data_IF_300344008124
#
_entry.id   IF_300344008124
#
_cell.length_a   1.000
_cell.length_b   1.000
_cell.length_c   1.000
_cell.angle_alpha   90.00
_cell.angle_beta   90.00
_cell.angle_gamma   90.00
#
_symmetry.space_group_name_H-M   'P 1'
#
loop_
_entity.id
_entity.type
_entity.pdbx_description
1 polymer ?
#
# COMPACT_ATOMS: atom_id res chain seq x y z
N UNK A 1 -3.80 -63.23 -7.21
CA UNK A 1 -4.94 -62.38 -7.28
C UNK A 1 -4.93 -61.30 -6.01
N UNK A 2 -5.25 -61.78 -5.01
CA UNK A 2 -5.38 -60.70 -3.53
C UNK A 2 -4.22 -59.93 -3.80
N UNK A 3 -3.14 -59.98 -3.52
CA UNK A 3 -1.83 -59.31 -3.71
C UNK A 3 -1.86 -57.87 -4.57
N UNK A 4 -2.82 -58.30 -5.82
CA UNK A 4 -2.67 -57.61 -7.22
C UNK A 4 -4.00 -56.15 -6.70
N UNK A 5 -5.00 -56.88 -5.85
CA UNK A 5 -6.32 -56.02 -5.58
C UNK A 5 -5.50 -54.92 -4.26
N UNK A 6 -5.10 -55.18 -3.67
CA UNK A 6 -4.53 -54.81 -2.23
C UNK A 6 -3.10 -53.77 -2.90
N UNK A 7 -2.41 -54.07 -3.44
CA UNK A 7 -1.37 -52.84 -4.11
C UNK A 7 -2.07 -51.44 -4.97
N UNK A 8 -3.47 -51.85 -5.98
CA UNK A 8 -4.25 -51.19 -6.80
C UNK A 8 -4.97 -50.65 -5.76
N UNK A 9 -5.44 -51.07 -4.53
CA UNK A 9 -6.54 -49.71 -3.52
C UNK A 9 -4.76 -48.73 -2.96
N UNK A 10 -4.32 -49.28 -2.17
CA UNK A 10 -3.23 -48.32 -1.58
C UNK A 10 -3.16 -47.35 -2.86
N UNK A 11 -2.88 -47.68 -3.98
CA UNK A 11 -2.20 -46.35 -5.04
C UNK A 11 -3.65 -45.57 -5.06
N UNK A 12 -4.90 -45.98 -5.52
CA UNK A 12 -6.01 -45.36 -5.53
C UNK A 12 -6.21 -44.21 -4.63
N UNK A 13 -5.75 -44.78 -3.39
CA UNK A 13 -6.03 -44.01 -1.91
C UNK A 13 -5.05 -42.68 -1.77
N UNK A 14 -3.72 -42.87 -2.03
CA UNK A 14 -2.44 -42.26 -2.38
C UNK A 14 -2.70 -40.86 -3.32
N UNK A 15 -3.63 -41.44 -4.42
CA UNK A 15 -4.06 -40.18 -5.21
C UNK A 15 -5.09 -39.35 -4.93
N UNK A 16 -5.96 -39.90 -4.08
CA UNK A 16 -6.91 -38.89 -3.61
C UNK A 16 -6.54 -37.99 -2.85
N UNK A 17 -5.55 -38.67 -1.70
CA UNK A 17 -4.77 -37.70 -0.92
C UNK A 17 -3.76 -36.33 -0.87
N UNK A 18 -3.58 -36.41 -2.67
CA UNK A 18 -2.88 -35.27 -2.47
C UNK A 18 -3.77 -34.34 -3.50
N UNK A 19 -4.73 -34.42 -3.65
CA UNK A 19 -5.80 -33.62 -4.22
C UNK A 19 -6.61 -32.47 -3.47
N UNK A 20 -6.36 -32.21 -2.04
CA UNK A 20 -6.62 -31.33 -0.71
C UNK A 20 -6.00 -30.37 -0.47
N UNK A 21 -4.55 -30.47 -0.62
CA UNK A 21 -3.70 -29.19 -0.03
C UNK A 21 -3.49 -27.74 -0.96
N UNK A 22 -3.88 -27.69 -2.24
CA UNK A 22 -4.36 -26.45 -2.93
C UNK A 22 -5.16 -25.46 -2.73
N UNK A 23 -6.15 -25.49 -1.73
CA UNK A 23 -7.05 -24.36 -1.57
C UNK A 23 -6.91 -23.35 -0.22
N UNK A 24 -6.23 -23.54 0.18
CA UNK A 24 -6.66 -22.65 1.43
C UNK A 24 -5.28 -21.46 1.95
N UNK A 25 -5.24 -20.27 1.81
CA UNK A 25 -4.48 -19.10 2.12
C UNK A 25 -3.21 -18.99 1.76
N UNK A 26 -2.78 -19.48 0.72
CA UNK A 26 -1.26 -19.09 0.49
C UNK A 26 -1.64 -18.41 -0.64
N UNK A 27 -1.06 -16.60 -0.76
CA UNK A 27 -1.04 -16.20 -1.94
C UNK A 27 -0.05 -16.83 -3.19
N UNK A 28 -0.60 -16.67 -4.08
CA UNK A 28 -0.55 -17.57 -5.30
C UNK A 28 0.99 -17.06 -5.37
N UNK A 29 2.09 -17.66 -5.41
CA UNK A 29 3.92 -17.71 -5.53
C UNK A 29 4.05 -17.00 -7.13
N UNK A 30 3.33 -16.48 -7.32
CA UNK A 30 3.80 -16.64 -9.25
C UNK A 30 2.64 -15.59 -9.81
N UNK A 31 1.92 -14.44 -8.79
CA UNK A 31 1.00 -13.52 -9.86
C UNK A 31 1.48 -12.93 -10.73
N UNK A 32 0.74 -13.07 -12.17
CA UNK A 32 1.23 -12.21 -13.33
C UNK A 32 0.93 -10.64 -12.94
N UNK A 33 0.75 -10.46 -12.20
CA UNK A 33 0.31 -8.98 -11.59
C UNK A 33 1.77 -8.76 -11.19
N UNK A 34 2.38 -9.21 -10.16
CA UNK A 34 3.58 -8.89 -9.82
C UNK A 34 5.27 -9.18 -10.62
N UNK A 35 5.41 -8.14 -11.86
CA UNK A 35 6.88 -7.62 -12.34
C UNK A 35 7.65 -7.93 -11.71
N UNK A 36 7.63 -7.31 -10.32
CA UNK A 36 8.91 -7.86 -9.51
C UNK A 36 8.03 -8.61 -7.92
N UNK A 37 9.05 -9.31 -7.54
CA UNK A 37 9.10 -9.95 -6.35
C UNK A 37 8.08 -9.02 -5.27
N UNK A 38 8.72 -7.89 -5.09
CA UNK A 38 8.29 -6.83 -4.51
C UNK A 38 7.67 -5.30 -5.10
N UNK A 39 6.68 -5.04 -5.08
CA UNK A 39 6.82 -3.49 -5.12
C UNK A 39 4.80 -3.68 -5.01
N UNK A 40 4.44 -2.31 -5.84
CA UNK A 40 2.93 -1.82 -5.62
C UNK A 40 2.85 -1.68 -7.12
N UNK A 41 1.88 -2.46 -7.82
CA UNK A 41 1.83 -2.74 -9.36
C UNK A 41 0.35 -2.17 -9.45
N UNK A 42 0.08 -1.88 -10.84
CA UNK A 42 -1.12 -1.19 -11.14
C UNK A 42 -1.90 -2.49 -11.79
N UNK A 43 -3.34 -2.52 -11.33
CA UNK A 43 -4.53 -3.26 -11.54
C UNK A 43 -4.94 -3.17 -13.10
N UNK A 44 -4.80 -3.63 -13.89
CA UNK A 44 -5.83 -3.29 -15.13
C UNK A 44 -7.15 -3.52 -14.95
N UNK A 45 -7.71 -2.32 -15.22
CA UNK A 45 -9.36 -1.69 -15.22
C UNK A 45 -9.72 -1.27 -14.16
N UNK A 46 -8.90 -1.22 -12.81
CA UNK A 46 -9.37 -1.13 -11.52
C UNK A 46 -8.33 0.39 -11.25
N UNK A 47 -8.31 1.11 -11.15
CA UNK A 47 -8.02 2.46 -11.04
C UNK A 47 -7.39 3.02 -9.52
N UNK A 48 -8.38 2.67 -8.75
CA UNK A 48 -8.52 3.05 -7.43
C UNK A 48 -7.57 1.59 -6.57
N UNK A 49 -7.13 0.57 -7.22
CA UNK A 49 -6.81 -0.80 -6.62
C UNK A 49 -5.51 -1.09 -7.11
N UNK A 50 -4.59 -1.62 -6.51
CA UNK A 50 -2.99 -1.79 -7.22
C UNK A 50 -2.84 -3.36 -5.84
N UNK A 51 -1.84 -4.15 -6.37
CA UNK A 51 -1.46 -5.12 -6.29
C UNK A 51 -0.18 -4.61 -5.70
N UNK A 52 -0.53 -5.28 -4.55
CA UNK A 52 1.16 -5.24 -3.08
C UNK A 52 1.66 -6.38 -2.93
N UNK A 53 2.97 -6.78 -3.74
CA UNK A 53 3.52 -7.72 -4.10
C UNK A 53 4.12 -8.00 -2.99
N UNK A 54 4.29 -9.05 -2.16
CA UNK A 54 5.25 -9.77 -1.30
C UNK A 54 5.97 -11.55 -1.73
N UNK A 55 7.11 -11.35 -2.39
CA UNK A 55 7.85 -12.56 -2.43
C UNK A 55 6.51 -13.55 -3.56
N UNK A 56 6.68 -12.43 -4.82
CA UNK A 56 5.53 -12.90 -5.66
C UNK A 56 4.43 -13.15 -5.62
N UNK A 57 3.71 -13.19 -4.23
CA UNK A 57 2.44 -13.19 -3.47
C UNK A 57 1.71 -11.75 -3.94
N UNK A 58 0.73 -11.63 -4.62
CA UNK A 58 0.18 -10.56 -5.04
C UNK A 58 -1.06 -10.22 -3.81
N UNK A 59 -1.50 -9.09 -3.33
CA UNK A 59 -2.41 -8.75 -2.17
C UNK A 59 -2.96 -7.53 -2.85
N UNK A 60 -4.17 -7.58 -2.97
CA UNK A 60 -4.74 -6.52 -3.66
C UNK A 60 -5.62 -5.34 -2.57
N UNK A 61 -4.90 -4.02 -2.57
CA UNK A 61 -5.15 -2.83 -1.29
C UNK A 61 -5.85 -1.89 -2.47
N UNK A 62 -6.88 -0.95 -1.52
CA UNK A 62 -7.06 0.20 -2.47
C UNK A 62 -6.70 1.51 -2.05
N UNK A 63 -6.65 2.42 -2.57
CA UNK A 63 -5.97 3.97 -2.68
C UNK A 63 -7.09 4.34 -2.14
N UNK A 64 -6.63 5.12 -0.78
CA UNK A 64 -7.63 5.83 0.12
C UNK A 64 -8.70 7.28 -0.47
N UNK A 65 -9.65 7.50 0.04
CA UNK A 65 -10.25 8.64 -0.68
C UNK A 65 -10.38 8.30 -2.37
N UNK A 66 -10.47 9.70 -3.25
CA UNK A 66 -10.80 9.49 -4.62
C UNK A 66 -8.96 9.16 -5.05
N UNK A 67 -8.30 8.95 -4.84
CA UNK A 67 -6.72 8.82 -5.40
C UNK A 67 -6.86 7.53 -6.20
N UNK A 68 -5.82 7.32 -7.30
CA UNK A 68 -5.91 6.68 -8.21
C UNK A 68 -4.15 5.89 -7.80
N UNK A 69 -3.68 5.03 -8.50
CA UNK A 69 -2.41 4.16 -7.99
C UNK A 69 -1.94 4.52 -9.63
N UNK A 70 -0.91 5.15 -9.25
CA UNK A 70 0.35 5.54 -10.41
C UNK A 70 1.42 4.79 -10.99
N UNK A 71 1.28 3.84 -11.98
CA UNK A 71 2.48 3.08 -11.86
C UNK A 71 3.53 3.59 -12.14
N UNK A 72 4.02 4.67 -12.84
CA UNK A 72 5.58 5.73 -12.77
C UNK A 72 5.73 5.96 -11.26
N UNK A 73 5.30 6.07 -10.67
CA UNK A 73 5.40 6.40 -8.87
C UNK A 73 5.41 5.36 -7.74
N UNK A 74 4.93 3.94 -8.59
CA UNK A 74 4.46 3.23 -7.46
C UNK A 74 3.61 3.76 -5.96
N UNK A 75 2.36 4.66 -6.05
CA UNK A 75 1.78 4.99 -5.12
C UNK A 75 0.72 5.51 -5.79
N UNK A 76 -0.17 5.44 -4.63
CA UNK A 76 -1.29 6.05 -4.92
C UNK A 76 -1.12 7.90 -5.00
N UNK A 77 -1.91 8.60 -6.10
CA UNK A 77 -1.97 10.15 -6.27
C UNK A 77 -3.10 10.64 -6.79
N UNK A 78 -3.06 11.59 -7.22
CA UNK A 78 -4.28 12.47 -7.94
C UNK A 78 -4.42 11.98 -9.60
N UNK A 79 -5.69 11.59 -9.75
CA UNK A 79 -5.71 11.39 -11.29
C UNK A 79 -5.26 12.34 -12.47
N UNK A 80 -5.20 13.73 -11.61
CA UNK A 80 -4.50 14.50 -12.78
C UNK A 80 -3.34 14.85 -12.78
N UNK A 81 -2.22 14.32 -12.03
CA UNK A 81 -0.71 13.91 -10.73
C UNK A 81 -0.40 12.43 -12.65
N UNK A 82 -1.24 11.91 -13.07
CA UNK A 82 -0.66 10.99 -13.74
C UNK A 82 -0.13 11.22 -15.20
N UNK A 83 0.88 10.75 -15.91
CA UNK A 83 0.68 10.97 -17.35
C UNK A 83 -0.20 10.94 -18.22
N UNK A 84 -1.07 11.85 -19.06
CA UNK A 84 -2.23 11.74 -20.26
C UNK A 84 -2.11 10.11 -20.83
N UNK A 85 -1.23 9.54 -20.77
CA UNK A 85 -1.14 8.26 -21.43
C UNK A 85 -1.69 6.99 -20.40
N UNK A 86 -1.86 7.11 -19.23
CA UNK A 86 -1.94 6.50 -18.10
C UNK A 86 -3.46 6.28 -18.23
N UNK A 87 -3.89 5.08 -18.54
CA UNK A 87 -5.64 4.65 -18.23
C UNK A 87 -6.16 5.51 -17.40
N UNK A 88 -5.78 5.70 -16.16
CA UNK A 88 -6.33 6.00 -14.73
C UNK A 88 -6.08 7.74 -14.96
N UNK A 89 -5.30 8.10 -15.81
CA UNK A 89 -5.62 9.98 -16.10
C UNK A 89 -7.15 10.41 -16.18
N UNK A 90 -7.02 11.35 -15.07
CA UNK A 90 -8.64 12.31 -14.81
C UNK A 90 -8.27 13.89 -14.61
N UNK A 91 -8.59 14.43 -15.75
CA UNK A 91 -8.36 15.60 -15.53
C UNK A 91 -9.03 16.34 -14.46
N UNK A 92 -8.57 17.36 -13.68
CA UNK A 92 -9.30 17.94 -12.88
C UNK A 92 -10.88 18.25 -12.68
N UNK A 93 -11.20 18.42 -13.84
CA UNK A 93 -12.82 18.76 -14.51
C UNK A 93 -13.48 17.42 -14.26
N UNK A 94 -13.06 16.23 -14.37
CA UNK A 94 -13.72 15.07 -14.59
C UNK A 94 -14.08 14.45 -13.51
N UNK A 95 -13.92 15.16 -12.33
CA UNK A 95 -14.45 13.81 -10.89
C UNK A 95 -15.21 14.76 -9.63
N UNK A 96 -16.03 15.89 -9.76
CA UNK A 96 -16.47 16.26 -9.37
C UNK A 96 -17.51 14.89 -8.55
N UNK A 97 -17.04 13.80 -7.89
CA UNK A 97 -18.02 12.81 -7.78
C UNK A 97 -17.78 12.30 -6.41
N UNK A 98 -17.31 13.38 -5.19
CA UNK A 98 -17.29 13.26 -3.78
C UNK A 98 -18.72 14.06 -3.16
N UNK A 99 -19.57 13.79 -2.67
CA UNK A 99 -20.48 14.22 -2.07
C UNK A 99 -20.33 15.76 -1.31
N UNK A 100 -20.38 16.91 -1.56
CA UNK A 100 -19.97 18.07 -1.12
C UNK A 100 -21.79 17.87 -0.20
N UNK A 101 -21.96 17.58 0.89
CA UNK A 101 -22.46 17.68 1.69
C UNK A 101 -22.29 18.80 2.79
N UNK A 102 -22.64 19.85 2.21
CA UNK A 102 -22.64 21.43 3.38
C UNK A 102 -21.38 21.54 4.17
N UNK A 103 -20.09 22.26 3.49
CA UNK A 103 -19.18 22.51 4.63
C UNK A 103 -19.46 23.52 4.97
N UNK A 104 -20.11 23.85 5.91
CA UNK A 104 -21.01 24.37 7.55
C UNK A 104 -20.87 24.09 8.46
N UNK A 105 -19.92 23.07 8.69
CA UNK A 105 -19.75 22.62 10.29
C UNK A 105 -18.23 22.14 10.12
N UNK A 106 -17.36 23.21 10.94
CA UNK A 106 -15.83 22.64 12.03
C UNK A 106 -16.27 21.94 13.05
N UNK A 107 -16.59 20.74 12.84
CA UNK A 107 -17.03 20.00 14.29
C UNK A 107 -15.78 19.94 15.08
N UNK A 108 -15.36 20.58 16.05
CA UNK A 108 -14.48 21.00 17.03
C UNK A 108 -13.81 19.11 17.21
N UNK A 109 -12.48 18.98 16.93
CA UNK A 109 -11.80 17.90 16.90
C UNK A 109 -11.58 17.65 18.27
N UNK A 110 -11.82 16.38 18.58
CA UNK A 110 -11.97 15.51 19.68
C UNK A 110 -10.63 15.67 20.65
N UNK A 111 -9.98 15.69 21.51
CA UNK A 111 -9.20 16.04 22.61
C UNK A 111 -8.38 14.84 22.22
N UNK A 112 -7.20 15.17 21.73
CA UNK A 112 -5.97 14.20 21.64
C UNK A 112 -5.41 12.95 23.11
N UNK A 113 -5.79 11.94 22.94
CA UNK A 113 -5.10 11.37 23.76
C UNK A 113 -3.90 11.74 24.54
N UNK A 114 -3.30 11.66 26.05
CA UNK A 114 -2.31 11.66 26.49
C UNK A 114 -0.92 10.68 25.65
N UNK A 115 -0.17 11.40 24.99
CA UNK A 115 0.89 10.87 24.57
C UNK A 115 1.95 9.44 25.67
N UNK A 116 1.19 8.45 25.09
CA UNK A 116 2.41 7.10 26.01
C UNK A 116 4.07 6.96 25.78
N UNK A 117 4.58 7.63 26.98
CA UNK A 117 6.28 7.87 26.78
C UNK A 117 7.12 6.73 26.47
N UNK A 118 6.50 5.55 26.31
CA UNK A 118 7.39 3.96 26.00
C UNK A 118 8.00 4.20 24.67
N UNK A 119 8.09 4.83 23.46
CA UNK A 119 8.91 4.97 22.51
C UNK A 119 9.84 5.50 22.61
N UNK A 120 10.74 5.99 23.14
CA UNK A 120 11.87 6.66 23.33
C UNK A 120 12.66 6.14 23.57
N UNK A 121 12.82 4.99 23.37
CA UNK A 121 14.54 4.07 22.57
C UNK A 121 14.29 3.40 21.53
N UNK A 122 15.51 3.97 20.80
CA UNK A 122 17.00 4.14 21.02
C UNK A 122 17.43 5.80 20.31
N UNK A 123 17.81 6.33 20.48
CA UNK A 123 18.51 7.41 20.10
C UNK A 123 19.67 7.73 20.62
N UNK A 124 20.94 6.69 20.33
CA UNK A 124 22.83 7.16 20.95
C UNK A 124 23.30 7.42 19.75
N UNK A 125 23.60 8.50 19.36
CA UNK A 125 24.67 9.24 18.58
C UNK A 125 24.76 10.72 18.54
N UNK A 126 25.69 11.31 19.42
CA UNK A 126 25.82 12.30 19.63
C UNK A 126 25.33 13.53 18.86
N UNK A 127 25.02 15.00 20.05
CA UNK A 127 24.94 15.96 19.40
C UNK A 127 25.91 16.95 18.21
N UNK A 128 26.26 17.01 17.46
CA UNK A 128 26.94 18.29 16.98
C UNK A 128 25.98 19.11 16.48
N UNK A 129 26.19 20.63 17.30
CA UNK A 129 25.45 21.93 17.48
C UNK A 129 25.03 21.82 15.94
N UNK A 130 23.59 21.74 15.35
CA UNK A 130 22.69 22.08 14.50
C UNK A 130 22.53 23.96 14.47
N UNK A 131 23.10 24.67 14.26
CA UNK A 131 22.84 26.10 13.96
C UNK A 131 21.50 26.11 12.54
N UNK A 132 20.70 26.31 13.89
CA UNK A 132 19.30 26.95 12.56
C UNK A 132 19.64 27.87 11.91
N UNK A 133 19.96 28.96 10.90
CA UNK A 133 19.61 30.01 10.78
C UNK A 133 18.83 29.81 9.60
N UNK A 134 17.36 31.27 10.17
CA UNK A 134 16.39 31.29 9.56
C UNK A 134 16.85 32.77 9.03
N UNK A 135 15.71 33.01 7.48
CA UNK A 135 15.79 34.34 7.27
C UNK A 135 13.87 35.43 7.51
N UNK A 136 13.81 36.21 8.11
CA UNK A 136 12.75 37.02 8.29
C UNK A 136 12.16 37.01 6.96
N UNK A 137 11.20 37.73 7.33
CA UNK A 137 10.10 37.65 5.99
C UNK A 137 10.63 39.45 5.55
N UNK A 138 11.40 40.02 5.98
CA UNK A 138 12.45 41.17 5.48
C UNK A 138 13.56 40.81 4.71
N UNK A 139 13.99 39.66 4.43
CA UNK A 139 15.07 39.08 4.30
C UNK A 139 16.50 39.26 5.40
N UNK A 140 16.26 39.58 6.21
CA UNK A 140 17.40 39.92 7.68
C UNK A 140 17.77 37.92 8.18
N UNK A 141 18.86 37.68 8.23
CA UNK A 141 19.13 36.51 8.88
C UNK A 141 19.14 36.84 10.21
N UNK A 142 18.25 35.95 11.41
CA UNK A 142 18.65 35.16 12.68
C UNK A 142 18.89 34.00 13.07
N UNK A 143 19.76 33.87 13.77
CA UNK A 143 20.63 33.21 14.44
C UNK A 143 20.05 32.90 16.03
N UNK A 144 19.02 31.76 15.88
CA UNK A 144 18.60 31.91 17.45
C UNK A 144 19.76 30.66 18.32
N UNK A 145 20.40 31.49 18.97
CA UNK A 145 21.24 30.47 19.83
C UNK A 145 20.50 30.28 21.21
N UNK A 146 19.94 28.66 21.12
CA UNK A 146 19.47 27.74 22.54
C UNK A 146 20.68 27.62 23.23
#
# INVERSE_FOLDING_TARGET
MAYVILISALALSLAFYSSSVEGALTCESNSPLCLEARGQFAVPNECRKFANCWDSCATFSSCPGTLVFSGDKNRCDFGWNLTPSDPCYKPMMASAGGAADNFGGFAPLPPLPPLNPLFQSQSQFAPTASMSQGINQDGTMFQNTG
#
